data_IF_447545008964
#
_entry.id   IF_447545008964
#
_cell.length_a   1.000
_cell.length_b   1.000
_cell.length_c   1.000
_cell.angle_alpha   90.00
_cell.angle_beta   90.00
_cell.angle_gamma   90.00
#
_symmetry.space_group_name_H-M   'P 1'
#
loop_
_entity.id
_entity.type
_entity.pdbx_description
1 polymer ?
#
# COMPACT_ATOMS: atom_id res chain seq x y z
N UNK A 1 -7.66 -11.65 1.07
CA UNK A 1 -6.72 -11.11 2.58
C UNK A 1 -5.84 -12.12 3.41
N UNK A 2 -6.24 -12.93 3.90
CA UNK A 2 -5.05 -13.61 3.89
C UNK A 2 -3.82 -13.66 3.84
N UNK A 3 -3.85 -13.79 2.04
CA UNK A 3 -2.62 -14.21 1.17
C UNK A 3 -1.85 -12.73 1.21
N UNK A 4 -2.58 -11.84 1.04
CA UNK A 4 -2.10 -10.55 1.00
C UNK A 4 -1.18 -9.63 2.04
N UNK A 5 -1.73 -10.63 3.49
CA UNK A 5 -1.31 -9.93 4.78
C UNK A 5 -0.03 -10.81 4.78
N UNK A 6 0.15 -12.16 4.98
CA UNK A 6 1.41 -12.79 4.75
C UNK A 6 2.19 -12.34 3.80
N UNK A 7 1.88 -12.24 2.55
CA UNK A 7 2.73 -11.63 1.73
C UNK A 7 3.38 -10.27 2.28
N UNK A 8 2.94 -9.15 2.91
CA UNK A 8 2.93 -7.91 3.21
C UNK A 8 3.90 -8.26 4.41
N UNK A 9 3.86 -9.32 5.22
CA UNK A 9 4.48 -9.69 6.36
C UNK A 9 6.02 -10.20 5.91
N UNK A 10 5.77 -10.75 5.33
CA UNK A 10 7.10 -11.39 4.27
C UNK A 10 7.94 -10.30 3.43
N UNK A 11 7.68 -9.37 2.95
CA UNK A 11 7.94 -8.32 2.41
C UNK A 11 8.45 -7.17 3.32
N UNK A 12 7.83 -7.06 4.40
CA UNK A 12 8.61 -6.19 5.50
C UNK A 12 9.74 -7.22 6.20
N UNK A 13 9.70 -8.04 5.95
CA UNK A 13 11.17 -8.81 6.83
C UNK A 13 11.82 -9.37 6.04
N UNK A 14 11.99 -9.58 4.76
CA UNK A 14 12.91 -9.84 3.16
C UNK A 14 13.00 -8.87 2.46
N UNK A 15 12.89 -6.90 2.26
CA UNK A 15 12.83 -6.26 1.52
C UNK A 15 12.83 -4.56 2.51
N UNK A 16 14.48 -5.31 3.14
CA UNK A 16 14.83 -3.89 3.92
C UNK A 16 14.33 -2.77 3.41
N UNK A 17 14.19 -2.50 2.29
CA UNK A 17 13.75 -0.74 1.83
C UNK A 17 12.27 -0.31 1.75
N UNK A 18 11.60 -1.93 2.26
CA UNK A 18 10.30 -1.18 2.42
C UNK A 18 9.92 -0.86 3.81
N UNK A 19 10.82 -0.68 4.90
CA UNK A 19 10.91 -0.43 6.13
C UNK A 19 11.47 0.92 6.24
N UNK A 20 12.57 0.90 5.52
CA UNK A 20 13.30 2.12 5.22
C UNK A 20 11.98 3.39 4.55
N UNK A 21 11.33 3.05 3.07
CA UNK A 21 10.53 4.00 3.02
C UNK A 21 9.25 4.17 4.30
N UNK A 22 8.37 3.60 4.47
CA UNK A 22 7.80 3.78 5.29
C UNK A 22 8.04 4.60 6.72
N UNK A 23 9.36 4.52 7.11
CA UNK A 23 9.65 5.12 8.40
C UNK A 23 9.95 6.51 7.82
N UNK A 24 10.02 6.61 6.59
CA UNK A 24 10.51 8.37 5.79
C UNK A 24 9.52 8.78 5.48
N UNK A 25 8.29 7.95 4.97
CA UNK A 25 6.87 9.21 4.88
C UNK A 25 6.53 10.39 5.05
N UNK A 26 6.89 10.45 6.51
CA UNK A 26 6.34 12.41 6.83
C UNK A 26 6.92 11.43 8.07
N UNK A 27 7.05 12.93 9.10
CA UNK A 27 7.53 12.62 10.48
C UNK A 27 6.65 12.08 11.53
N UNK A 28 7.40 11.08 12.65
CA UNK A 28 6.25 10.22 13.12
C UNK A 28 6.36 9.08 12.19
N UNK A 29 6.53 8.91 10.85
CA UNK A 29 6.23 7.56 10.33
C UNK A 29 6.46 6.18 11.13
N UNK A 30 5.94 5.19 11.28
CA UNK A 30 6.50 3.78 11.74
C UNK A 30 7.36 3.35 10.58
N UNK A 31 7.46 1.94 10.67
CA UNK A 31 8.25 0.80 9.84
C UNK A 31 6.69 0.50 9.39
N UNK A 32 6.82 -0.47 7.73
CA UNK A 32 5.83 -1.23 7.84
C UNK A 32 6.01 -2.56 8.81
N UNK A 33 6.69 -2.90 8.55
CA UNK A 33 6.71 -3.85 10.32
C UNK A 33 6.15 -3.35 11.19
N UNK A 34 6.17 -2.51 12.05
CA UNK A 34 5.44 -1.91 12.95
C UNK A 34 3.59 -1.92 12.79
N UNK A 35 3.66 -1.31 11.39
CA UNK A 35 1.99 -1.61 11.04
C UNK A 35 1.18 -2.71 10.79
N UNK A 36 1.95 -3.63 10.43
CA UNK A 36 1.81 -4.87 10.26
C UNK A 36 1.76 -5.60 11.70
N UNK A 37 2.15 -5.22 12.72
CA UNK A 37 2.51 -5.52 13.63
C UNK A 37 1.11 -4.99 14.51
N UNK A 38 0.48 -4.05 14.55
CA UNK A 38 -0.16 -3.10 15.18
C UNK A 38 -1.54 -3.81 15.19
N UNK A 39 -2.16 -4.47 16.07
CA UNK A 39 -3.38 -4.93 16.52
C UNK A 39 -4.65 -3.87 16.43
N UNK A 40 -4.09 -2.55 16.26
CA UNK A 40 -5.28 -1.51 16.40
C UNK A 40 -5.29 -0.78 15.11
N UNK A 41 -4.50 -1.03 14.10
CA UNK A 41 -4.57 -1.16 12.74
C UNK A 41 -5.90 -2.35 11.76
N UNK A 42 -6.85 -1.58 11.69
CA UNK A 42 -7.97 -2.01 11.29
C UNK A 42 -7.86 -2.62 9.72
N UNK A 43 -7.91 -3.52 9.00
CA UNK A 43 -8.09 -3.72 7.67
C UNK A 43 -9.26 -4.30 7.61
N UNK A 44 -10.25 -3.79 6.69
CA UNK A 44 -11.33 -3.97 6.40
C UNK A 44 -11.92 -4.35 4.76
N UNK A 45 -12.53 -5.29 4.64
CA UNK A 45 -13.77 -5.66 3.42
C UNK A 45 -14.57 -4.74 3.18
N UNK A 46 -14.57 -3.18 2.18
CA UNK A 46 -15.79 -2.19 1.89
C UNK A 46 -16.29 -3.07 0.58
N UNK A 47 -17.59 -3.13 0.62
CA UNK A 47 -18.11 -4.27 -0.23
C UNK A 47 -18.66 -3.26 -1.35
N UNK A 48 -18.90 -1.89 -1.15
CA UNK A 48 -19.03 -0.89 -1.89
C UNK A 48 -18.82 -0.17 -2.56
N UNK A 49 -17.62 -0.21 -2.30
CA UNK A 49 -16.56 0.82 -2.67
C UNK A 49 -16.78 0.91 -3.52
N UNK A 50 -16.57 2.38 -4.47
CA UNK A 50 -16.26 2.18 -5.83
C UNK A 50 -14.97 2.49 -6.58
N UNK A 51 -14.05 1.78 -5.55
CA UNK A 51 -12.76 2.22 -5.91
C UNK A 51 -11.50 1.27 -5.08
N UNK A 52 -10.69 0.86 -4.94
CA UNK A 52 -9.64 0.14 -4.93
C UNK A 52 -9.40 -0.56 -3.45
N UNK A 53 -9.80 1.00 -2.75
CA UNK A 53 -9.08 1.55 -1.09
C UNK A 53 -9.76 2.38 -0.58
N UNK A 54 -9.62 2.68 0.56
CA UNK A 54 -9.72 3.74 1.35
C UNK A 54 -9.15 3.70 2.82
N UNK A 55 -8.92 5.07 3.11
CA UNK A 55 -8.20 4.53 4.55
C UNK A 55 -8.98 6.43 5.35
N UNK A 56 -10.04 5.54 5.86
CA UNK A 56 -10.63 7.18 6.48
C UNK A 56 -10.08 7.80 7.09
N UNK A 57 -9.70 8.88 6.89
CA UNK A 57 -8.79 10.13 8.43
C UNK A 57 -8.94 11.34 7.31
N UNK A 58 -9.30 12.59 8.02
CA UNK A 58 -8.31 13.87 7.03
C UNK A 58 -7.10 13.53 7.83
N UNK A 59 -6.51 14.24 6.83
CA UNK A 59 -4.91 13.99 6.17
C UNK A 59 -3.90 13.59 7.87
N UNK A 60 -2.93 12.32 7.86
CA UNK A 60 -2.44 12.11 8.93
C UNK A 60 -2.82 10.57 9.35
N UNK A 61 -2.16 10.03 10.70
CA UNK A 61 -2.25 8.94 10.56
C UNK A 61 -3.55 8.75 11.22
N UNK A 62 -3.66 6.91 10.39
CA UNK A 62 -5.13 6.25 10.67
C UNK A 62 -4.58 4.93 11.41
N UNK A 63 -6.48 4.61 12.01
CA UNK A 63 -5.92 3.32 12.49
C UNK A 63 -6.70 2.47 11.67
N UNK A 64 -7.17 2.38 10.48
CA UNK A 64 -8.35 1.71 10.14
C UNK A 64 -8.27 2.20 8.46
N UNK A 65 -8.13 0.55 7.43
CA UNK A 65 -8.32 1.32 5.94
C UNK A 65 -9.53 0.11 5.20
N UNK A 66 -9.54 0.35 4.38
CA UNK A 66 -10.40 -0.62 3.69
C UNK A 66 -9.99 -1.30 2.14
N UNK A 67 -9.91 -2.66 1.61
CA UNK A 67 -10.15 -2.56 0.07
C UNK A 67 -11.16 -2.84 -0.04
N UNK A 68 -11.55 -2.11 -1.48
CA UNK A 68 -12.75 -2.42 -2.12
C UNK A 68 -13.14 -3.64 -3.13
N UNK A 69 -13.56 -3.91 -3.99
CA UNK A 69 -14.43 -5.05 -4.50
C UNK A 69 -13.27 -4.76 -5.91
N UNK A 70 -13.07 -3.91 -6.04
CA UNK A 70 -12.02 -3.44 -7.60
C UNK A 70 -10.64 -4.29 -7.49
N UNK A 71 -10.12 -4.09 -6.30
CA UNK A 71 -8.70 -4.79 -6.44
C UNK A 71 -8.91 -6.39 -6.08
N UNK A 72 -10.20 -7.14 -5.58
CA UNK A 72 -10.25 -8.75 -5.61
C UNK A 72 -10.67 -9.05 -7.18
N UNK A 73 -10.83 -8.22 -7.83
CA UNK A 73 -11.73 -8.27 -9.22
C UNK A 73 -10.65 -8.84 -10.01
N UNK A 74 -9.19 -7.76 -9.83
CA UNK A 74 -8.27 -7.78 -11.00
C UNK A 74 -6.99 -9.09 -9.73
N UNK A 75 -7.27 -9.33 -9.44
CA UNK A 75 -6.69 -10.14 -8.10
C UNK A 75 -5.74 -9.91 -7.20
N UNK A 76 -5.31 -11.32 -6.58
CA UNK A 76 -4.45 -11.42 -5.03
C UNK A 76 -3.01 -10.02 -5.42
N UNK A 77 -2.59 -10.09 -6.20
CA UNK A 77 -1.54 -9.15 -6.62
C UNK A 77 -1.85 -7.29 -6.27
N UNK A 78 -3.05 -7.29 -7.06
CA UNK A 78 -3.32 -5.75 -6.78
C UNK A 78 -3.84 -5.61 -5.03
N UNK A 79 -4.71 -6.65 -4.66
CA UNK A 79 -5.29 -6.19 -3.40
C UNK A 79 -4.26 -6.35 -2.44
N UNK A 80 -2.49 -7.06 -2.58
CA UNK A 80 -1.60 -6.73 -1.68
C UNK A 80 -1.01 -5.28 -2.13
N UNK A 81 -1.01 -4.95 -3.80
CA UNK A 81 -0.46 -3.58 -4.08
C UNK A 81 -1.61 -2.58 -2.91
N UNK A 82 -2.68 -2.40 -3.00
CA UNK A 82 -4.02 -1.59 -2.38
C UNK A 82 -3.76 -1.82 -0.85
N UNK A 83 -3.47 -3.46 -0.67
CA UNK A 83 -2.72 -3.15 0.94
C UNK A 83 -1.94 -2.32 1.57
N UNK A 84 -0.31 -2.82 0.63
CA UNK A 84 0.90 -1.86 1.04
C UNK A 84 0.31 -0.26 0.77
N UNK A 85 -0.52 0.30 0.03
CA UNK A 85 -0.76 1.41 -0.17
C UNK A 85 -1.54 2.20 0.74
N UNK A 86 -2.16 1.37 0.92
CA UNK A 86 -3.50 1.80 2.34
C UNK A 86 -2.88 2.31 3.49
N UNK A 87 -1.82 1.48 3.60
CA UNK A 87 -1.12 0.98 5.10
C UNK A 87 0.15 2.43 5.00
N UNK A 88 0.54 2.82 3.68
CA UNK A 88 1.23 3.80 3.69
C UNK A 88 0.17 5.23 4.18
N UNK A 89 -1.26 5.57 3.45
CA UNK A 89 -2.19 6.50 4.33
C UNK A 89 -2.71 6.21 5.85
N UNK A 90 -2.71 4.90 6.36
CA UNK A 90 -2.34 4.88 7.78
C UNK A 90 -1.35 5.27 8.06
N UNK A 91 0.19 5.34 7.69
CA UNK A 91 0.99 5.93 8.64
C UNK A 91 1.95 7.09 7.80
N UNK A 92 0.51 7.88 7.37
CA UNK A 92 0.60 9.51 7.76
C UNK A 92 0.56 10.10 6.09
N UNK A 93 1.32 9.00 5.27
CA UNK A 93 0.78 9.06 3.58
C UNK A 93 -0.17 10.53 2.90
N UNK A 94 0.08 11.73 2.46
CA UNK A 94 -1.22 12.42 1.82
C UNK A 94 -2.06 11.66 0.77
N UNK A 95 -2.81 11.93 0.50
CA UNK A 95 -4.00 11.47 -0.56
C UNK A 95 -3.48 12.76 -1.83
N UNK A 96 -4.77 12.32 -2.85
CA UNK A 96 -5.02 13.67 -3.63
C UNK A 96 -3.82 13.80 -4.88
N UNK A 97 -2.72 14.75 -4.89
CA UNK A 97 -1.83 15.19 -5.90
C UNK A 97 -0.39 14.34 -5.53
N UNK A 98 -0.84 13.82 -3.96
CA UNK A 98 0.49 13.20 -3.78
C UNK A 98 0.75 11.72 -4.20
N UNK A 99 2.18 11.52 -4.56
CA UNK A 99 1.77 9.87 -5.04
C UNK A 99 2.86 8.72 -3.97
N UNK A 100 2.95 9.48 -2.64
CA UNK A 100 3.76 9.14 -1.82
C UNK A 100 3.22 7.71 -1.44
N UNK A 101 1.90 7.51 -1.53
CA UNK A 101 1.33 5.65 -1.27
C UNK A 101 1.58 4.84 -2.36
N UNK A 102 1.55 5.44 -3.49
CA UNK A 102 1.88 4.52 -4.33
C UNK A 102 3.44 4.41 -4.97
N UNK A 103 4.56 5.45 -4.40
CA UNK A 103 5.61 5.14 -4.11
C UNK A 103 6.34 4.05 -3.28
N UNK A 104 5.42 3.59 -2.29
CA UNK A 104 5.58 2.39 -1.29
C UNK A 104 5.95 1.27 -1.73
N UNK A 105 5.36 1.31 -3.24
CA UNK A 105 5.00 -0.17 -3.94
C UNK A 105 6.19 -0.62 -4.64
N UNK A 106 7.32 0.14 -5.14
CA UNK A 106 8.19 -0.61 -5.66
C UNK A 106 9.45 -0.56 -4.94
N UNK A 107 9.29 0.50 -3.82
CA UNK A 107 9.95 -0.37 -2.53
C UNK A 107 9.85 -1.35 -1.38
N UNK A 108 8.57 -1.67 -1.76
CA UNK A 108 8.29 -2.92 -1.42
C UNK A 108 8.26 -4.22 -2.69
N UNK A 109 8.97 -3.93 -3.46
CA UNK A 109 9.23 -4.91 -4.83
C UNK A 109 8.17 -5.40 -5.58
N UNK A 110 7.14 -4.23 -5.32
CA UNK A 110 5.76 -4.33 -6.13
C UNK A 110 5.69 -4.05 -7.72
N UNK A 111 6.81 -3.95 -7.58
CA UNK A 111 7.30 -2.69 -9.13
C UNK A 111 8.72 -2.12 -9.18
N UNK A 112 9.12 -1.45 -10.00
CA UNK A 112 10.41 -0.73 -9.90
C UNK A 112 10.27 0.87 -9.79
N UNK A 113 11.18 1.54 -9.71
CA UNK A 113 11.24 2.92 -9.67
C UNK A 113 11.29 3.50 -10.83
N UNK A 114 11.68 2.95 -11.65
CA UNK A 114 11.60 3.29 -13.70
C UNK A 114 10.35 2.85 -13.76
N UNK A 115 9.54 1.88 -13.88
CA UNK A 115 7.60 1.86 -13.85
C UNK A 115 7.21 2.93 -13.17
N UNK A 116 7.44 3.11 -12.21
CA UNK A 116 6.53 3.58 -11.46
C UNK A 116 6.96 5.59 -11.88
N UNK A 117 8.27 5.97 -12.09
CA UNK A 117 8.21 7.34 -12.58
C UNK A 117 7.84 7.47 -14.24
N UNK A 118 7.90 6.52 -14.91
CA UNK A 118 7.82 6.46 -16.20
C UNK A 118 6.65 6.12 -17.01
N UNK A 119 5.74 5.69 -16.14
CA UNK A 119 4.79 5.21 -16.79
C UNK A 119 4.37 3.69 -17.08
N UNK A 120 5.69 3.20 -17.29
CA UNK A 120 6.02 2.31 -18.87
C UNK A 120 5.56 1.07 -17.96
N UNK A 121 5.24 0.10 -18.17
CA UNK A 121 4.76 -1.02 -17.69
C UNK A 121 5.87 -2.42 -17.81
N UNK A 122 6.16 -3.15 -16.68
CA UNK A 122 7.00 -4.38 -17.04
C UNK A 122 6.02 -5.37 -16.83
N UNK A 123 5.96 -6.07 -18.16
CA UNK A 123 5.40 -7.52 -17.88
C UNK A 123 5.98 -8.66 -16.63
N UNK A 124 7.08 -7.85 -16.19
CA UNK A 124 7.59 -8.83 -14.82
C UNK A 124 7.55 -8.80 -13.46
N UNK A 125 6.75 -7.40 -13.29
CA UNK A 125 6.49 -6.99 -11.90
C UNK A 125 4.59 -7.08 -12.35
N UNK A 126 4.27 -7.21 -10.71
CA UNK A 126 3.25 -7.60 -10.42
C UNK A 126 2.62 -5.35 -10.34
N UNK A 127 3.29 -5.06 -10.52
CA UNK A 127 2.97 -3.36 -10.77
C UNK A 127 2.10 -3.42 -11.78
N UNK A 128 1.49 -2.09 -11.39
CA UNK A 128 0.54 -1.45 -13.27
C UNK A 128 0.86 0.00 -13.26
N UNK A 129 1.51 0.58 -14.04
CA UNK A 129 1.61 1.67 -13.53
C UNK A 129 0.35 2.61 -14.07
N UNK A 130 -0.25 3.88 -13.47
CA UNK A 130 -0.98 4.73 -13.72
C UNK A 130 -2.61 4.21 -13.27
N UNK A 131 -2.21 2.82 -12.76
CA UNK A 131 -4.06 2.79 -11.61
C UNK A 131 -3.85 3.81 -10.40
N UNK A 132 -4.50 4.91 -10.46
CA UNK A 132 -4.65 5.35 -9.27
C UNK A 132 -5.29 4.88 -8.59
N UNK A 133 -4.97 4.77 -6.84
CA UNK A 133 -5.68 4.66 -5.73
C UNK A 133 -6.32 6.08 -5.27
#
# INVERSE_FOLDING_TARGET
MRWARQRAIWIAKNIPSADVYFRNITAGSRSLTALLADSNIWVNFHATLNDFGVTPGAAGFATECAIGPSAFRIGRWTVLATLIHELAHCNGAPGGASTAAEDALPHCGLGTLTEFRTGVDDPHSPYTPGLSG
#
